data_IF_166590196860
#
_entry.id   IF_166590196860
#
_cell.length_a   1.000
_cell.length_b   1.000
_cell.length_c   1.000
_cell.angle_alpha   90.00
_cell.angle_beta   90.00
_cell.angle_gamma   90.00
#
_symmetry.space_group_name_H-M   'P 1'
#
loop_
_entity.id
_entity.type
_entity.pdbx_description
1 polymer ?
#
# COMPACT_ATOMS: atom_id res chain seq x y z
N UNK A 1 -4.41 -40.15 22.31
CA UNK A 1 -4.26 -38.81 22.20
C UNK A 1 -3.93 -38.47 21.00
N UNK A 2 -5.43 -37.48 20.19
CA UNK A 2 -4.82 -37.14 19.56
C UNK A 2 -3.71 -35.97 19.37
N UNK A 3 -2.52 -35.80 18.81
CA UNK A 3 -1.81 -35.04 18.46
C UNK A 3 -3.29 -34.21 17.94
N UNK A 4 -3.23 -32.94 18.09
CA UNK A 4 -3.60 -31.66 17.10
C UNK A 4 -2.41 -31.18 16.62
N UNK A 5 -2.45 -31.23 15.24
CA UNK A 5 -1.68 -30.16 14.99
C UNK A 5 -2.05 -28.61 14.76
N UNK A 6 -1.59 -27.97 14.78
CA UNK A 6 -1.51 -26.72 14.82
C UNK A 6 -1.71 -26.50 12.93
N UNK A 7 -2.76 -26.02 12.68
CA UNK A 7 -3.33 -25.12 11.57
C UNK A 7 -2.09 -24.30 10.96
N UNK A 8 -1.91 -24.26 9.96
CA UNK A 8 -0.84 -23.33 9.13
C UNK A 8 -2.14 -22.01 9.08
N UNK A 9 -1.24 -20.87 9.95
CA UNK A 9 -2.09 -19.75 9.37
C UNK A 9 -1.17 -18.76 8.91
N UNK A 10 -1.64 -18.93 7.03
CA UNK A 10 -1.66 -17.94 6.22
C UNK A 10 -1.55 -16.26 6.27
N UNK A 11 -2.05 -15.86 7.53
CA UNK A 11 -1.64 -14.58 7.76
C UNK A 11 -0.84 -14.34 8.53
N UNK A 12 -0.14 -15.17 9.00
CA UNK A 12 1.00 -15.32 9.89
C UNK A 12 2.63 -15.06 9.26
N UNK A 13 2.75 -14.80 8.30
CA UNK A 13 4.33 -15.69 7.54
C UNK A 13 4.59 -14.26 6.53
N UNK A 14 5.67 -14.39 6.30
CA UNK A 14 6.40 -14.02 5.47
C UNK A 14 6.62 -13.89 4.00
N UNK A 15 5.61 -13.21 2.70
CA UNK A 15 5.61 -13.88 1.56
C UNK A 15 6.19 -12.58 0.66
N UNK A 16 7.24 -13.03 -0.21
CA UNK A 16 7.50 -12.10 -0.98
C UNK A 16 6.48 -11.93 -2.44
N UNK A 17 6.31 -10.41 -2.69
CA UNK A 17 5.61 -9.86 -3.40
C UNK A 17 5.95 -9.69 -4.91
N UNK A 18 7.12 -9.22 -4.93
CA UNK A 18 7.00 -8.60 -6.44
C UNK A 18 9.16 -8.22 -6.33
N UNK A 19 9.96 -8.85 -7.43
CA UNK A 19 11.08 -7.97 -7.52
C UNK A 19 11.51 -6.40 -7.40
N UNK A 20 11.98 -5.88 -6.55
CA UNK A 20 12.47 -4.59 -6.84
C UNK A 20 12.30 -3.43 -8.07
N UNK A 21 13.21 -4.41 -9.03
CA UNK A 21 13.83 -4.02 -10.16
C UNK A 21 12.01 -4.20 -11.33
N UNK A 22 11.34 -4.86 -10.38
CA UNK A 22 10.04 -5.08 -11.66
C UNK A 22 8.90 -3.29 -11.21
N UNK A 23 9.44 -2.76 -10.27
CA UNK A 23 8.90 -1.67 -9.37
C UNK A 23 9.26 -0.29 -10.35
N UNK A 24 8.21 0.71 -10.89
CA UNK A 24 8.63 1.72 -10.64
C UNK A 24 8.60 2.35 -9.43
N UNK A 25 9.74 2.86 -9.05
CA UNK A 25 9.31 4.24 -7.83
C UNK A 25 8.68 5.61 -8.09
N UNK A 26 8.56 5.79 -9.07
CA UNK A 26 7.16 7.12 -9.24
C UNK A 26 6.14 6.79 -9.42
N UNK A 27 5.71 5.50 -9.68
CA UNK A 27 4.14 5.65 -9.60
C UNK A 27 4.08 3.98 -8.38
N UNK A 28 2.02 4.47 -7.46
CA UNK A 28 2.10 2.94 -6.90
C UNK A 28 1.47 1.73 -7.65
N UNK A 29 2.07 0.58 -7.47
CA UNK A 29 1.97 -0.81 -7.98
C UNK A 29 1.16 -1.59 -7.47
N UNK A 30 -0.09 -1.84 -7.86
CA UNK A 30 -1.27 -2.69 -7.30
C UNK A 30 -0.75 -4.31 -7.40
N UNK A 31 -0.69 -5.09 -6.06
CA UNK A 31 -0.74 -6.78 -5.96
C UNK A 31 -1.41 -7.11 -4.97
N UNK A 32 -2.15 -8.78 -5.03
CA UNK A 32 -3.04 -9.15 -4.21
C UNK A 32 -2.03 -10.50 -3.61
N UNK A 33 -2.69 -10.64 -2.76
CA UNK A 33 -2.16 -11.97 -2.07
C UNK A 33 -2.96 -12.21 -0.89
N UNK A 34 -3.18 -13.67 -0.95
CA UNK A 34 -4.62 -14.34 -0.18
C UNK A 34 -5.56 -13.60 -0.47
N UNK A 35 -5.85 -13.05 -1.66
CA UNK A 35 -7.14 -12.37 -2.23
C UNK A 35 -7.16 -10.62 -1.16
N UNK A 36 -6.28 -10.41 -0.55
CA UNK A 36 -5.56 -8.93 -0.17
C UNK A 36 -5.10 -8.20 -1.21
N UNK A 37 -5.82 -7.07 -1.63
CA UNK A 37 -5.44 -5.95 -2.28
C UNK A 37 -4.54 -4.95 -1.31
N UNK A 38 -3.08 -4.62 -2.35
CA UNK A 38 -2.21 -3.98 -1.64
C UNK A 38 -1.62 -3.34 -2.70
N UNK A 39 -1.11 -2.03 -2.17
CA UNK A 39 -0.44 -0.83 -2.84
C UNK A 39 0.66 -1.15 -2.41
N UNK A 40 2.02 -1.15 -3.60
CA UNK A 40 3.73 -0.74 -3.03
C UNK A 40 3.88 0.44 -3.83
N UNK A 41 4.44 1.24 -2.84
CA UNK A 41 4.66 2.51 -3.39
C UNK A 41 6.12 3.35 -3.02
N UNK A 42 6.73 4.41 -3.25
CA UNK A 42 8.09 4.76 -2.81
C UNK A 42 7.93 6.00 -2.48
N UNK A 43 7.71 6.34 -0.86
CA UNK A 43 7.38 7.73 -0.43
C UNK A 43 8.97 8.06 -1.04
N UNK A 44 8.98 9.70 -1.31
CA UNK A 44 10.17 10.76 -1.25
C UNK A 44 11.11 10.89 -0.35
N UNK A 45 10.49 10.61 1.32
CA UNK A 45 11.32 10.81 2.40
C UNK A 45 12.37 9.53 2.66
N UNK A 46 11.70 8.76 1.93
CA UNK A 46 12.54 7.15 2.23
C UNK A 46 13.32 6.47 1.07
N UNK A 47 14.04 5.37 1.42
CA UNK A 47 14.76 4.71 0.73
C UNK A 47 13.98 3.56 0.70
N UNK A 48 13.33 3.23 1.02
CA UNK A 48 12.30 1.81 1.21
C UNK A 48 11.28 2.09 0.63
N UNK A 49 10.36 1.41 0.28
CA UNK A 49 9.26 1.19 -0.15
C UNK A 49 8.02 0.37 1.10
N UNK A 50 6.92 1.04 0.25
CA UNK A 50 5.71 0.74 1.57
C UNK A 50 4.67 0.05 1.26
N UNK A 51 3.84 -0.67 1.68
CA UNK A 51 3.05 -1.63 1.07
C UNK A 51 1.75 -0.92 2.15
N UNK A 52 0.38 -0.80 2.01
CA UNK A 52 -0.56 -0.10 2.47
C UNK A 52 -1.92 -1.35 1.49
N UNK A 53 -3.04 -1.20 2.49
CA UNK A 53 -4.30 -1.83 1.66
C UNK A 53 -4.19 -0.52 0.48
N UNK A 54 -4.79 -1.56 -0.64
CA UNK A 54 -5.27 -0.75 -1.63
C UNK A 54 -6.49 -0.08 -2.04
N UNK A 55 -6.76 0.32 -0.78
CA UNK A 55 -8.06 1.20 -0.45
C UNK A 55 -7.84 2.70 0.26
N UNK A 56 -8.60 3.53 -0.32
CA UNK A 56 -8.27 4.95 0.42
C UNK A 56 -9.90 4.72 1.43
N UNK A 57 -9.61 5.17 2.89
CA UNK A 57 -10.23 4.93 3.55
C UNK A 57 -11.72 6.26 3.59
N UNK A 58 -11.57 6.74 2.71
CA UNK A 58 -12.80 7.66 2.04
C UNK A 58 -13.31 6.81 1.81
N UNK A 59 -13.63 6.17 0.41
CA UNK A 59 -14.08 5.69 -0.44
C UNK A 59 -14.02 4.48 -1.03
N UNK A 60 -13.00 4.17 -0.53
CA UNK A 60 -12.58 2.73 -0.84
C UNK A 60 -11.79 2.61 -2.55
N UNK A 61 -12.09 3.57 -3.14
CA UNK A 61 -10.53 3.89 -4.06
C UNK A 61 -9.43 3.25 -4.01
N UNK A 62 -9.21 2.22 -5.15
CA UNK A 62 -7.81 2.04 -5.15
C UNK A 62 -6.37 3.03 -5.13
N UNK A 63 -6.07 3.24 -4.15
CA UNK A 63 -4.39 3.84 -3.81
C UNK A 63 -3.76 3.64 -5.19
N UNK A 64 -3.57 2.40 -5.35
CA UNK A 64 -2.83 1.85 -6.85
C UNK A 64 -2.99 3.03 -8.11
N UNK A 65 -4.03 3.04 -8.12
CA UNK A 65 -4.88 4.00 -9.07
C UNK A 65 -4.50 5.68 -9.08
N UNK A 66 -4.34 5.48 -8.18
CA UNK A 66 -3.26 7.05 -7.28
C UNK A 66 -1.90 7.72 -7.98
N UNK A 67 -1.19 8.44 -7.04
CA UNK A 67 -0.06 9.02 -7.35
C UNK A 67 0.91 9.32 -6.48
N UNK A 68 1.83 8.86 -7.01
CA UNK A 68 2.80 9.86 -5.48
C UNK A 68 3.06 11.30 -6.17
N UNK A 69 2.71 12.67 -4.90
CA UNK A 69 2.25 13.69 -5.00
C UNK A 69 3.93 14.73 -5.10
N UNK A 70 4.07 14.97 -6.50
CA UNK A 70 5.32 15.84 -6.61
C UNK A 70 5.51 16.73 -5.44
N UNK A 71 5.02 17.64 -4.63
CA UNK A 71 5.39 18.31 -4.07
C UNK A 71 5.48 17.98 -2.34
N UNK A 72 4.64 16.74 -1.95
CA UNK A 72 4.87 16.44 -0.84
C UNK A 72 5.64 14.74 -0.74
N UNK A 73 5.72 14.56 -1.89
CA UNK A 73 6.19 13.06 -1.79
C UNK A 73 5.33 11.84 -1.59
N UNK A 74 3.72 12.12 -0.94
CA UNK A 74 3.23 11.32 -0.18
C UNK A 74 2.18 10.59 -1.34
N UNK A 75 2.09 9.33 -0.95
CA UNK A 75 0.69 8.90 -1.86
C UNK A 75 -0.49 9.24 -1.39
N UNK A 76 -1.21 9.66 -3.15
CA UNK A 76 -2.10 10.65 -3.10
C UNK A 76 -3.25 9.68 -3.79
N UNK A 77 -4.43 9.56 -3.14
CA UNK A 77 -5.61 8.79 -3.88
C UNK A 77 -6.35 10.11 -5.48
N UNK A 78 -6.43 9.19 -5.99
CA UNK A 78 -6.99 9.55 -7.30
C UNK A 78 -8.04 10.09 -7.20
N UNK A 79 -8.75 9.41 -6.55
CA UNK A 79 -10.79 10.18 -6.78
C UNK A 79 -10.26 11.58 -5.83
N UNK A 80 -10.14 11.90 -4.50
CA UNK A 80 -10.11 13.24 -4.14
C UNK A 80 -9.24 13.76 -3.28
N UNK A 81 -7.67 13.26 -3.91
CA UNK A 81 -6.61 13.67 -3.58
C UNK A 81 -5.96 13.53 -1.92
N UNK A 82 -6.98 12.94 -1.43
CA UNK A 82 -6.29 12.59 0.10
C UNK A 82 -5.04 11.72 0.03
N UNK A 83 -3.61 12.94 0.80
CA UNK A 83 -2.59 12.38 0.69
C UNK A 83 -2.44 11.62 2.04
N UNK A 84 -1.46 10.18 1.56
CA UNK A 84 -1.08 9.46 2.90
C UNK A 84 0.53 9.58 3.12
N UNK A 85 1.30 9.90 4.21
CA UNK A 85 2.72 9.63 4.39
C UNK A 85 3.41 8.00 4.35
N UNK A 86 4.19 7.74 4.50
CA UNK A 86 4.93 6.61 4.62
C UNK A 86 4.52 5.69 6.37
N UNK A 87 3.58 6.43 6.94
CA UNK A 87 3.38 5.50 8.37
C UNK A 87 1.82 5.65 7.84
N UNK A 88 1.23 5.73 6.69
CA UNK A 88 -0.41 5.66 6.62
C UNK A 88 -1.34 6.69 7.22
N UNK A 89 -0.40 7.99 7.71
CA UNK A 89 -0.79 8.95 8.28
C UNK A 89 -1.68 9.99 7.18
N UNK A 90 -3.35 10.08 7.41
CA UNK A 90 -3.59 11.26 6.58
C UNK A 90 -3.13 12.73 6.22
N UNK A 91 -2.28 13.40 5.71
CA UNK A 91 -1.55 14.22 5.87
C UNK A 91 -2.46 15.48 5.36
N UNK A 92 -3.27 15.07 4.37
CA UNK A 92 -3.80 16.15 3.64
C UNK A 92 -5.31 15.96 3.04
N UNK A 93 -6.20 16.70 2.98
CA UNK A 93 -7.42 16.61 2.38
C UNK A 93 -7.75 17.64 1.85
N UNK A 94 -7.95 17.74 0.41
CA UNK A 94 -7.78 18.87 -0.50
C UNK A 94 -9.28 19.29 -0.80
N UNK A 95 -10.04 18.20 -0.63
CA UNK A 95 -11.57 18.42 -1.09
C UNK A 95 -12.57 18.15 0.69
N UNK A 96 -12.00 18.92 1.82
CA UNK A 96 -12.42 19.13 2.72
C UNK A 96 -14.24 19.99 2.68
#
# INVERSE_FOLDING_TARGET
>A
MQAMSSEFNFFQHWYPLTPVEDLDSKCPTPVTILGIRLVIWKPKSSDTYQVFLDQCPHRLAPLSEGRIDDKTGNLMCSYHGWQFDEHGICTNIPQA
#
